data_IF_323137107111
#
_entry.id   IF_323137107111
#
_cell.length_a   1.000
_cell.length_b   1.000
_cell.length_c   1.000
_cell.angle_alpha   90.00
_cell.angle_beta   90.00
_cell.angle_gamma   90.00
#
_symmetry.space_group_name_H-M   'P 1'
#
loop_
_entity.id
_entity.type
_entity.pdbx_description
1 polymer ?
#
# COMPACT_ATOMS: atom_id res chain seq x y z
N UNK A 1 -34.92 -13.19 16.99
CA UNK A 1 -33.16 -13.42 18.35
C UNK A 1 -32.47 -13.79 17.32
N UNK A 2 -31.15 -12.57 16.96
CA UNK A 2 -29.87 -12.80 16.51
C UNK A 2 -30.51 -13.51 14.99
N UNK A 3 -29.64 -12.35 14.18
CA UNK A 3 -28.78 -12.95 12.86
C UNK A 3 -27.99 -11.77 13.13
N UNK A 4 -26.59 -12.25 13.43
CA UNK A 4 -25.59 -11.31 13.60
C UNK A 4 -24.25 -12.18 13.19
N UNK A 5 -23.24 -11.41 12.10
CA UNK A 5 -22.32 -11.76 12.04
C UNK A 5 -21.55 -12.45 11.60
N UNK A 6 -21.79 -13.10 10.33
CA UNK A 6 -21.07 -14.14 9.57
C UNK A 6 -20.30 -12.55 8.53
N UNK A 7 -19.53 -11.59 9.14
CA UNK A 7 -18.61 -11.31 8.38
C UNK A 7 -17.72 -11.87 7.71
N UNK A 8 -17.26 -12.83 6.69
CA UNK A 8 -15.94 -12.93 6.69
C UNK A 8 -15.13 -12.48 7.19
N UNK A 9 -13.69 -13.26 8.21
CA UNK A 9 -12.92 -12.54 8.70
C UNK A 9 -11.71 -12.37 7.06
N UNK A 10 -11.79 -10.89 6.85
CA UNK A 10 -11.21 -10.39 5.91
C UNK A 10 -9.65 -10.02 6.64
N UNK A 11 -8.80 -10.98 7.00
CA UNK A 11 -7.92 -11.08 7.36
C UNK A 11 -6.15 -11.32 6.56
N UNK A 12 -6.53 -10.61 5.33
CA UNK A 12 -5.53 -10.11 4.50
C UNK A 12 -6.42 -9.63 2.91
N UNK A 13 -5.72 -8.29 2.60
CA UNK A 13 -6.79 -7.50 2.05
C UNK A 13 -6.24 -7.94 0.23
N UNK A 14 -7.29 -8.06 0.00
CA UNK A 14 -7.85 -8.78 -1.28
C UNK A 14 -7.28 -8.40 -2.60
N UNK A 15 -6.13 -8.97 -3.03
CA UNK A 15 -5.15 -8.66 -3.83
C UNK A 15 -6.01 -7.88 -5.38
N UNK A 16 -7.13 -8.40 -5.66
CA UNK A 16 -7.91 -7.82 -6.68
C UNK A 16 -8.61 -6.37 -5.96
N UNK A 17 -8.52 -6.21 -4.71
CA UNK A 17 -9.01 -4.79 -3.86
C UNK A 17 -7.58 -3.70 -4.08
N UNK A 18 -6.15 -4.41 -3.97
CA UNK A 18 -5.68 -3.64 -3.87
C UNK A 18 -4.96 -3.05 -5.25
N UNK A 19 -5.65 -3.52 -6.38
CA UNK A 19 -5.40 -3.35 -7.91
C UNK A 19 -6.41 -2.27 -8.14
N UNK A 20 -7.27 -1.42 -7.65
CA UNK A 20 -7.86 -0.52 -7.56
C UNK A 20 -7.59 0.28 -6.76
N UNK A 21 -6.60 0.37 -5.95
CA UNK A 21 -5.94 1.52 -5.18
C UNK A 21 -5.56 2.42 -6.16
N UNK A 22 -5.74 3.62 -6.65
CA UNK A 22 -5.27 4.35 -6.72
C UNK A 22 -4.30 5.65 -5.97
N UNK A 23 -3.28 5.90 -7.01
CA UNK A 23 -2.38 7.13 -6.36
C UNK A 23 -3.16 8.29 -5.72
N UNK A 24 -3.03 9.13 -4.89
CA UNK A 24 -3.85 9.89 -4.70
C UNK A 24 -3.48 11.40 -5.26
N UNK A 25 -2.48 11.34 -5.60
CA UNK A 25 -1.57 12.55 -6.75
C UNK A 25 -1.81 12.22 -8.01
N UNK A 26 -1.08 10.87 -8.73
CA UNK A 26 -1.08 10.95 -10.15
C UNK A 26 -2.64 10.29 -10.55
N UNK A 27 -4.06 9.71 -9.98
CA UNK A 27 -4.42 9.02 -10.45
C UNK A 27 -4.60 7.94 -10.84
N UNK A 28 -3.24 7.09 -10.49
CA UNK A 28 -2.86 6.05 -11.68
C UNK A 28 -2.47 4.62 -10.54
N UNK A 29 -2.62 3.35 -11.47
CA UNK A 29 -2.58 2.23 -10.22
C UNK A 29 -1.95 2.42 -9.51
N UNK A 30 -2.14 1.82 -8.30
CA UNK A 30 -0.34 1.57 -7.31
C UNK A 30 -0.02 0.01 -7.74
N UNK A 31 1.15 -0.21 -7.37
CA UNK A 31 1.55 -1.86 -7.53
C UNK A 31 1.69 -1.99 -5.68
N UNK A 32 1.27 -2.97 -5.48
CA UNK A 32 1.46 -3.71 -4.05
C UNK A 32 2.92 -4.45 -3.76
N UNK A 33 3.78 -4.25 -3.35
CA UNK A 33 4.68 -5.20 -2.74
C UNK A 33 4.78 -5.76 -1.80
N UNK A 34 4.51 -6.58 -1.73
CA UNK A 34 4.11 -8.02 -0.76
C UNK A 34 5.13 -8.34 0.48
N UNK A 35 6.77 -7.90 -0.53
CA UNK A 35 7.61 -8.38 0.52
C UNK A 35 8.08 -7.21 1.10
N UNK A 36 7.83 -6.00 0.69
CA UNK A 36 7.59 -4.65 1.97
C UNK A 36 6.76 -4.12 2.65
N UNK A 37 5.09 -4.60 2.25
CA UNK A 37 3.81 -4.43 2.72
C UNK A 37 4.08 -3.03 2.28
N UNK A 38 4.30 -2.60 1.43
CA UNK A 38 3.89 -1.09 0.08
C UNK A 38 3.27 -0.99 -0.84
N UNK A 39 2.52 0.15 -1.04
CA UNK A 39 2.15 1.31 -2.24
C UNK A 39 2.65 1.38 -3.07
N UNK A 40 3.90 1.25 -4.15
CA UNK A 40 4.34 1.30 -5.26
C UNK A 40 3.63 2.37 -5.89
N UNK A 41 4.24 3.65 -6.02
CA UNK A 41 3.86 4.69 -7.31
C UNK A 41 4.71 4.97 -8.30
N UNK A 42 4.97 4.05 -9.24
CA UNK A 42 6.03 4.37 -10.14
C UNK A 42 6.27 5.73 -10.97
N UNK A 43 5.03 6.06 -10.73
CA UNK A 43 4.50 7.86 -11.58
C UNK A 43 5.18 8.98 -10.84
N UNK A 44 4.97 8.75 -9.50
CA UNK A 44 4.81 9.50 -8.55
C UNK A 44 6.65 9.32 -7.92
N UNK A 45 6.69 7.85 -8.10
CA UNK A 45 8.54 7.45 -7.64
C UNK A 45 8.46 7.86 -5.93
N UNK A 46 7.16 6.82 -5.71
CA UNK A 46 7.02 7.25 -4.00
C UNK A 46 6.31 5.78 -3.53
N UNK A 47 6.93 5.01 -2.49
CA UNK A 47 5.97 4.30 -1.75
C UNK A 47 5.54 4.50 -0.63
N UNK A 48 4.33 4.06 -0.98
CA UNK A 48 3.11 4.38 0.25
C UNK A 48 3.41 2.56 1.67
N UNK A 49 3.93 3.07 2.66
CA UNK A 49 3.51 2.09 3.88
C UNK A 49 2.40 1.72 4.22
N UNK A 50 2.30 0.35 4.40
CA UNK A 50 1.23 -0.10 5.06
C UNK A 50 1.49 -0.74 6.37
N UNK A 51 0.84 -0.13 7.29
CA UNK A 51 0.57 -0.11 8.71
C UNK A 51 -0.52 -0.76 9.17
N UNK A 52 -0.61 -1.75 9.86
CA UNK A 52 -1.35 -2.69 10.63
C UNK A 52 -2.40 -2.88 9.97
N UNK A 53 -2.18 -3.52 8.34
CA UNK A 53 -3.31 -3.39 6.97
C UNK A 53 -3.79 -2.02 6.70
N UNK A 54 -3.26 -1.22 6.62
CA UNK A 54 -3.99 0.42 6.64
C UNK A 54 -2.77 0.77 4.96
N UNK A 55 -3.00 1.25 4.39
CA UNK A 55 -1.99 1.97 3.73
C UNK A 55 -2.21 3.27 4.57
N UNK A 56 -0.92 3.63 4.60
CA UNK A 56 -0.89 5.24 4.62
C UNK A 56 -0.67 5.98 3.35
N UNK A 57 -1.52 6.51 3.07
CA UNK A 57 -1.32 7.18 1.22
C UNK A 57 -1.29 9.34 1.96
N UNK A 58 -0.23 9.20 3.02
CA UNK A 58 0.32 10.37 2.88
C UNK A 58 1.97 10.56 2.46
N UNK A 59 2.01 11.65 1.56
CA UNK A 59 3.31 11.97 0.72
C UNK A 59 4.17 12.20 1.63
N UNK A 60 4.05 12.49 3.01
CA UNK A 60 5.56 13.08 4.43
C UNK A 60 5.59 11.89 4.68
N UNK A 61 5.10 10.19 4.93
CA UNK A 61 5.79 9.32 5.07
C UNK A 61 5.57 8.36 4.06
N UNK A 62 5.59 8.68 2.63
CA UNK A 62 6.09 8.21 1.60
C UNK A 62 7.31 8.11 1.37
N UNK A 63 7.99 6.91 1.24
CA UNK A 63 9.38 6.46 1.00
C UNK A 63 9.98 6.91 -0.46
N UNK A 64 10.56 7.78 -0.76
CA UNK A 64 10.90 8.32 -2.48
C UNK A 64 12.04 7.29 -2.66
N UNK A 65 11.68 6.84 -3.95
CA UNK A 65 12.01 5.75 -4.81
C UNK A 65 12.91 6.44 -5.49
N UNK A 66 13.32 8.45 -5.69
CA UNK A 66 14.73 8.66 -6.38
C UNK A 66 15.35 8.53 -5.66
N UNK A 67 15.54 8.65 -4.00
CA UNK A 67 16.98 9.08 -2.89
C UNK A 67 17.06 7.61 -2.63
N UNK A 68 18.45 7.35 -2.67
CA UNK A 68 19.07 5.99 -2.38
C UNK A 68 18.59 5.53 -0.75
N UNK A 69 17.95 4.29 -0.09
CA UNK A 69 17.97 3.82 1.01
C UNK A 69 18.79 4.45 1.98
N UNK A 70 18.82 5.27 3.05
CA UNK A 70 19.53 5.56 3.95
C UNK A 70 20.11 4.62 4.22
N UNK A 71 19.22 3.45 4.78
CA UNK A 71 19.84 2.36 5.59
C UNK A 71 20.64 1.03 4.82
N UNK A 72 21.41 1.52 3.53
CA UNK A 72 21.70 0.44 2.75
C UNK A 72 21.43 -0.63 2.62
N UNK A 73 20.07 -0.99 2.12
CA UNK A 73 18.82 -2.43 1.86
C UNK A 73 19.03 -2.04 0.39
N UNK A 74 20.19 -2.31 -0.40
CA UNK A 74 20.78 -2.53 -2.07
C UNK A 74 20.31 -3.86 -2.16
N UNK A 75 19.24 -4.25 -3.48
CA UNK A 75 18.98 -5.22 -4.05
C UNK A 75 17.23 -6.01 -3.35
#
# INVERSE_FOLDING_TARGET
>A
MTDSSSRPAHSGVDPRLLEILICPQTRQPLHYDAERGELISPKAKLAYPIRGGIPVMLVDEARDLTLPDPDGGAA
#
